data_IF_445888928810
#
_entry.id   IF_445888928810
#
_cell.length_a   1.000
_cell.length_b   1.000
_cell.length_c   1.000
_cell.angle_alpha   90.00
_cell.angle_beta   90.00
_cell.angle_gamma   90.00
#
_symmetry.space_group_name_H-M   'P 1'
#
loop_
_entity.id
_entity.type
_entity.pdbx_description
1 polymer ?
#
# COMPACT_ATOMS: atom_id res chain seq x y z
N UNK A 1 -14.57 49.43 15.96
CA UNK A 1 -13.63 48.56 16.76
C UNK A 1 -12.84 47.94 15.77
N UNK A 2 -11.39 48.71 15.45
CA UNK A 2 -10.40 47.67 14.55
C UNK A 2 -9.78 46.44 15.49
N UNK A 3 -9.75 45.01 14.59
CA UNK A 3 -8.98 43.91 15.03
C UNK A 3 -7.65 44.36 15.04
N UNK A 4 -6.76 43.69 15.99
CA UNK A 4 -5.61 43.96 16.14
C UNK A 4 -4.93 42.54 15.57
N UNK A 5 -4.22 42.08 14.70
CA UNK A 5 -3.71 41.30 14.54
C UNK A 5 -2.63 40.94 14.70
N UNK A 6 -2.18 39.55 15.55
CA UNK A 6 -1.29 38.77 16.72
C UNK A 6 -0.22 38.01 15.32
N UNK A 7 0.84 38.86 15.34
CA UNK A 7 2.32 38.17 14.78
C UNK A 7 2.64 37.15 16.23
N UNK A 8 2.84 36.08 15.24
CA UNK A 8 3.24 34.52 16.17
C UNK A 8 4.63 34.46 15.71
N UNK A 9 6.05 35.54 15.79
CA UNK A 9 7.34 34.52 15.10
C UNK A 9 7.80 33.84 16.41
N UNK A 10 7.39 32.67 15.85
CA UNK A 10 8.38 31.30 16.19
C UNK A 10 9.34 31.19 15.35
N UNK A 11 10.70 31.01 15.76
CA UNK A 11 11.99 30.96 15.36
C UNK A 11 12.41 30.10 15.85
N UNK A 12 11.79 28.48 15.47
CA UNK A 12 12.64 27.08 15.71
C UNK A 12 13.73 26.45 14.79
N UNK A 13 14.95 26.69 15.77
CA UNK A 13 16.01 26.05 15.00
C UNK A 13 15.95 24.56 14.72
N UNK A 14 15.72 24.51 13.21
CA UNK A 14 15.45 23.16 12.30
C UNK A 14 17.02 22.35 12.46
N UNK A 15 17.10 21.09 13.73
CA UNK A 15 18.41 20.41 13.77
C UNK A 15 17.94 19.19 12.72
N UNK A 16 18.75 19.60 11.82
CA UNK A 16 18.66 18.08 10.34
C UNK A 16 19.81 17.42 11.02
N UNK A 17 18.97 16.39 11.38
CA UNK A 17 19.45 15.29 11.67
C UNK A 17 20.02 14.37 10.14
N UNK A 18 21.20 14.76 9.85
CA UNK A 18 21.49 14.10 8.73
C UNK A 18 21.02 12.11 8.80
N UNK A 19 20.29 11.66 8.46
CA UNK A 19 20.20 10.21 8.19
C UNK A 19 20.73 9.42 6.60
N UNK A 20 21.88 9.36 7.13
CA UNK A 20 22.69 8.36 6.05
C UNK A 20 22.24 7.09 5.43
N UNK A 21 21.38 6.76 5.12
CA UNK A 21 20.85 5.37 4.19
C UNK A 21 22.03 4.40 3.43
N UNK A 22 22.47 3.81 4.25
CA UNK A 22 23.45 2.90 3.59
C UNK A 22 22.70 2.21 2.29
N UNK A 23 22.90 2.32 1.15
CA UNK A 23 22.04 1.33 0.10
C UNK A 23 22.84 0.51 -0.23
N UNK A 24 22.67 -0.66 0.31
CA UNK A 24 23.05 -2.01 -0.35
C UNK A 24 22.59 -2.07 -1.86
N UNK A 25 23.56 -1.30 -2.43
CA UNK A 25 22.93 -1.68 -3.61
C UNK A 25 23.22 -0.90 -5.27
N UNK A 26 25.24 -1.00 -4.64
CA UNK A 26 26.02 -0.13 -6.03
C UNK A 26 26.88 -0.94 -6.03
N UNK A 27 26.68 -2.24 -7.05
CA UNK A 27 27.22 -2.99 -8.02
C UNK A 27 27.37 -2.35 -9.31
N UNK A 28 28.74 -2.01 -9.58
CA UNK A 28 29.76 -1.21 -10.63
C UNK A 28 28.89 -2.49 -11.74
N UNK A 29 29.02 -1.41 -12.90
CA UNK A 29 28.87 -2.30 -14.19
C UNK A 29 29.88 -3.18 -14.22
N UNK A 30 30.51 -4.04 -14.73
CA UNK A 30 31.79 -4.60 -15.12
C UNK A 30 32.00 -4.67 -16.63
N UNK A 31 33.38 -3.81 -17.24
CA UNK A 31 33.41 -4.15 -18.65
C UNK A 31 33.63 -5.56 -18.62
N UNK A 32 33.44 -5.66 -19.94
CA UNK A 32 33.87 -6.83 -20.99
C UNK A 32 35.35 -7.53 -20.79
N UNK A 33 34.62 -8.80 -21.45
CA UNK A 33 35.66 -9.50 -22.44
C UNK A 33 37.40 -9.65 -22.06
N UNK A 34 37.51 -11.08 -22.22
CA UNK A 34 38.82 -12.12 -22.82
C UNK A 34 38.76 -13.03 -22.13
N UNK A 35 38.90 -14.19 -23.04
CA UNK A 35 39.75 -14.99 -22.72
C UNK A 35 39.10 -16.68 -22.14
N UNK A 36 38.62 -17.55 -23.32
CA UNK A 36 38.72 -18.92 -23.52
C UNK A 36 40.35 -19.18 -22.87
N UNK A 37 40.29 -20.64 -22.48
CA UNK A 37 40.26 -21.58 -23.10
C UNK A 37 39.60 -23.32 -23.29
N UNK A 38 39.40 -23.74 -24.41
CA UNK A 38 39.07 -25.30 -24.79
C UNK A 38 39.29 -26.19 -23.50
N UNK A 39 38.18 -27.26 -23.03
CA UNK A 39 38.68 -28.62 -23.43
C UNK A 39 37.78 -29.25 -23.78
N UNK A 40 37.70 -30.58 -23.97
CA UNK A 40 37.21 -31.46 -24.89
C UNK A 40 35.77 -32.10 -24.50
N UNK A 41 34.96 -33.12 -25.28
CA UNK A 41 34.00 -33.88 -24.62
C UNK A 41 33.95 -34.95 -24.57
N UNK A 42 32.87 -34.85 -23.15
CA UNK A 42 32.68 -36.81 -22.65
C UNK A 42 31.22 -36.61 -23.18
N UNK A 43 31.07 -37.77 -23.91
CA UNK A 43 29.98 -38.72 -24.76
C UNK A 43 29.37 -39.69 -23.25
N UNK A 44 28.13 -39.30 -23.15
CA UNK A 44 27.08 -40.60 -22.20
C UNK A 44 25.56 -40.22 -22.64
N UNK A 45 25.48 -41.26 -23.37
CA UNK A 45 23.97 -41.37 -23.58
C UNK A 45 23.54 -42.42 -22.74
N UNK A 46 21.93 -42.64 -22.86
CA UNK A 46 21.28 -42.44 -23.16
C UNK A 46 20.02 -42.20 -23.22
N UNK A 47 19.09 -41.34 -23.90
CA UNK A 47 17.15 -41.30 -23.61
C UNK A 47 16.75 -41.70 -22.33
N UNK A 48 16.00 -40.67 -21.58
CA UNK A 48 14.68 -40.86 -21.15
C UNK A 48 13.55 -39.81 -21.81
N UNK A 49 12.47 -40.17 -22.91
CA UNK A 49 11.46 -39.29 -23.55
C UNK A 49 10.86 -39.24 -21.86
N UNK A 50 11.39 -38.04 -21.68
CA UNK A 50 9.95 -37.51 -20.61
C UNK A 50 8.96 -37.08 -20.98
N UNK A 51 7.58 -37.47 -20.80
CA UNK A 51 6.51 -36.75 -21.46
C UNK A 51 6.32 -35.60 -20.95
N UNK A 52 5.84 -34.24 -21.70
CA UNK A 52 5.67 -32.94 -20.88
C UNK A 52 4.88 -33.25 -20.06
N UNK A 53 5.42 -32.84 -18.73
CA UNK A 53 4.47 -33.46 -17.50
C UNK A 53 3.49 -31.30 -18.07
N UNK A 54 2.24 -32.02 -18.39
CA UNK A 54 1.15 -31.12 -18.39
C UNK A 54 1.12 -30.18 -17.42
N UNK A 55 1.76 -29.30 -16.67
CA UNK A 55 1.25 -28.34 -15.49
C UNK A 55 -0.30 -28.69 -15.44
N UNK A 56 -0.80 -28.52 -14.46
CA UNK A 56 -2.17 -28.65 -13.76
C UNK A 56 -2.36 -27.06 -13.86
N UNK A 57 -2.77 -26.41 -14.94
CA UNK A 57 -3.63 -25.28 -14.63
C UNK A 57 -4.17 -24.71 -13.31
N UNK A 58 -4.40 -23.82 -12.31
CA UNK A 58 -4.55 -23.94 -11.26
C UNK A 58 -5.79 -23.27 -11.94
N UNK A 59 -6.98 -23.75 -11.66
CA UNK A 59 -8.38 -23.11 -11.76
C UNK A 59 -9.02 -22.99 -10.31
N UNK A 60 -7.86 -21.78 -9.52
CA UNK A 60 -8.81 -21.72 -8.43
C UNK A 60 -8.94 -20.28 -8.38
N UNK A 61 -10.80 -19.46 -8.69
CA UNK A 61 -10.74 -18.58 -8.61
C UNK A 61 -10.65 -17.69 -7.28
N UNK A 62 -9.45 -16.35 -7.35
CA UNK A 62 -8.99 -15.97 -6.12
C UNK A 62 -9.81 -15.89 -5.45
N UNK A 63 -10.30 -16.45 -4.38
CA UNK A 63 -11.15 -15.99 -2.98
C UNK A 63 -10.41 -14.41 -2.75
N UNK A 64 -11.80 -13.36 -2.33
CA UNK A 64 -11.06 -12.26 -1.65
C UNK A 64 -11.46 -12.49 -0.49
N UNK A 65 -10.55 -11.26 0.27
CA UNK A 65 -9.67 -12.10 1.83
C UNK A 65 -10.88 -10.82 2.30
N UNK A 66 -11.26 -11.63 3.76
CA UNK A 66 -12.10 -11.03 5.01
C UNK A 66 -11.49 -9.87 5.34
N UNK A 67 -12.39 -8.71 5.01
CA UNK A 67 -12.49 -7.51 5.47
C UNK A 67 -12.51 -7.41 7.08
N UNK A 68 -12.17 -6.61 8.00
CA UNK A 68 -12.80 -6.20 9.04
C UNK A 68 -13.32 -4.68 9.04
N UNK A 69 -14.69 -5.44 9.66
CA UNK A 69 -15.63 -4.18 9.85
C UNK A 69 -15.71 -2.93 10.15
N UNK A 70 -15.87 -1.88 9.84
CA UNK A 70 -14.84 -0.47 10.05
C UNK A 70 -15.77 -0.17 11.79
N UNK A 71 -16.43 -0.61 12.40
CA UNK A 71 -17.09 -0.20 13.62
C UNK A 71 -15.67 -1.29 14.82
N UNK A 72 -15.45 -2.47 14.19
CA UNK A 72 -14.79 -3.49 14.58
C UNK A 72 -13.02 -2.62 15.09
N UNK A 73 -12.72 -2.47 13.46
CA UNK A 73 -11.39 -1.53 13.35
C UNK A 73 -11.40 -0.14 14.31
N UNK A 74 -12.25 0.34 14.76
CA UNK A 74 -12.44 1.91 15.50
C UNK A 74 -12.50 0.91 16.80
N UNK A 75 -12.77 -0.21 17.11
CA UNK A 75 -12.80 -0.31 18.53
C UNK A 75 -11.58 -1.28 18.79
N UNK A 76 -10.28 -1.66 18.01
CA UNK A 76 -9.50 -2.24 18.24
C UNK A 76 -8.23 -1.64 18.76
N UNK A 77 -7.82 -2.70 19.94
CA UNK A 77 -6.97 -2.26 20.82
C UNK A 77 -5.35 -3.13 20.02
N UNK A 78 -5.17 -3.78 19.27
CA UNK A 78 -4.75 -4.17 18.17
C UNK A 78 -4.65 -3.30 16.95
N UNK A 79 -3.52 -3.83 16.70
CA UNK A 79 -2.86 -3.56 14.91
C UNK A 79 -3.45 -3.90 14.09
N UNK A 80 -3.88 -3.34 13.28
CA UNK A 80 -4.49 -3.51 11.82
C UNK A 80 -4.12 -2.66 10.71
N UNK A 81 -4.30 -3.13 9.39
CA UNK A 81 -4.20 -2.68 7.87
C UNK A 81 -4.93 -2.03 7.64
N UNK A 82 -4.85 -1.11 6.74
CA UNK A 82 -5.86 -0.29 6.12
C UNK A 82 -5.72 -0.30 4.45
N UNK A 83 -6.29 -0.52 3.38
CA UNK A 83 -5.85 0.06 1.90
C UNK A 83 -7.03 0.94 1.47
N UNK A 84 -6.55 2.11 1.33
CA UNK A 84 -6.97 2.82 0.97
C UNK A 84 -7.40 2.73 -0.47
N UNK A 85 -8.64 3.23 -1.37
CA UNK A 85 -9.38 2.36 -2.33
C UNK A 85 -8.98 3.74 -3.22
N UNK A 86 -9.59 4.74 -2.64
CA UNK A 86 -9.27 6.29 -3.11
C UNK A 86 -9.23 7.46 -1.70
N UNK A 87 -8.30 8.25 -2.33
CA UNK A 87 -8.27 9.29 -1.82
C UNK A 87 -8.68 10.84 -2.53
N UNK A 88 -9.19 11.52 -1.72
CA UNK A 88 -10.12 12.98 -2.66
C UNK A 88 -10.62 14.16 -1.98
N UNK A 89 -9.85 15.11 -2.40
CA UNK A 89 -10.45 16.17 -1.20
C UNK A 89 -11.99 15.73 -0.84
N UNK A 90 -12.47 16.11 0.05
CA UNK A 90 -14.06 16.57 0.43
C UNK A 90 -15.06 17.07 -0.86
N UNK A 91 -14.48 17.71 -1.69
CA UNK A 91 -15.37 18.69 -2.84
C UNK A 91 -14.83 17.57 -4.06
N UNK A 92 -14.48 16.78 -4.05
CA UNK A 92 -14.06 15.53 -5.21
C UNK A 92 -14.71 14.45 -4.64
N UNK A 93 -16.17 14.26 -4.52
CA UNK A 93 -16.87 13.06 -3.70
C UNK A 93 -16.98 12.00 -5.27
N UNK A 94 -16.95 12.46 -6.57
CA UNK A 94 -16.70 11.10 -7.43
C UNK A 94 -16.07 9.67 -7.60
N UNK A 95 -14.70 10.12 -7.45
CA UNK A 95 -13.76 9.06 -7.05
C UNK A 95 -14.06 8.69 -5.78
N UNK A 96 -14.18 9.08 -4.76
CA UNK A 96 -14.91 8.38 -3.34
C UNK A 96 -16.27 7.49 -3.59
N UNK A 97 -16.90 7.73 -4.47
CA UNK A 97 -18.06 6.98 -4.47
C UNK A 97 -18.51 5.98 -5.45
N UNK A 98 -16.98 6.15 -6.61
CA UNK A 98 -17.09 5.04 -7.36
C UNK A 98 -16.16 4.27 -6.71
N UNK A 99 -15.08 4.29 -5.78
CA UNK A 99 -14.50 3.11 -5.28
C UNK A 99 -15.50 2.69 -3.94
N UNK A 100 -16.49 3.40 -3.60
CA UNK A 100 -17.22 2.58 -2.68
C UNK A 100 -17.98 1.76 -2.65
N UNK A 101 -18.70 2.23 -4.14
CA UNK A 101 -19.94 1.58 -4.95
C UNK A 101 -18.98 0.40 -5.24
N UNK A 102 -17.79 0.00 -5.97
CA UNK A 102 -17.43 -1.11 -6.04
C UNK A 102 -17.35 -2.01 -4.82
N UNK A 103 -16.79 -1.50 -4.00
CA UNK A 103 -16.30 -2.04 -2.62
C UNK A 103 -17.58 -3.02 -2.56
N UNK A 104 -18.94 -2.15 -2.01
CA UNK A 104 -20.18 -2.58 -1.87
C UNK A 104 -20.44 -3.42 -2.64
N UNK A 105 -20.21 -3.46 -3.91
CA UNK A 105 -20.15 -4.59 -4.92
C UNK A 105 -19.76 -5.66 -4.93
N UNK A 106 -18.54 -5.98 -4.03
CA UNK A 106 -17.93 -7.08 -3.73
C UNK A 106 -18.08 -7.51 -1.88
N UNK A 107 -18.61 -7.20 -1.60
CA UNK A 107 -19.58 -6.72 -0.24
C UNK A 107 -18.36 -6.55 1.21
N UNK A 108 -17.81 -5.74 0.77
CA UNK A 108 -16.90 -4.78 1.64
C UNK A 108 -17.83 -3.24 1.82
N UNK A 109 -17.55 -3.58 3.23
CA UNK A 109 -18.06 -1.57 3.58
C UNK A 109 -16.75 -0.84 3.75
N UNK A 110 -16.75 0.38 2.97
CA UNK A 110 -15.96 1.62 2.35
C UNK A 110 -16.38 2.85 2.15
N UNK A 111 -17.20 3.37 3.66
CA UNK A 111 -17.49 4.48 3.64
C UNK A 111 -15.98 5.16 3.45
N UNK A 112 -16.89 6.33 3.17
CA UNK A 112 -15.67 8.01 2.89
C UNK A 112 -15.92 8.22 4.38
N UNK A 113 -13.80 8.27 4.79
CA UNK A 113 -13.70 8.72 6.25
C UNK A 113 -12.56 9.61 6.20
N UNK A 114 -12.51 10.42 6.83
CA UNK A 114 -11.31 11.12 6.93
C UNK A 114 -10.07 10.56 7.06
N UNK A 115 -9.34 11.43 6.32
CA UNK A 115 -7.98 10.15 6.32
C UNK A 115 -7.49 10.63 7.51
N UNK A 116 -7.05 11.93 8.28
CA UNK A 116 -6.66 12.35 9.68
C UNK A 116 -6.89 11.30 10.79
N UNK A 117 -8.55 10.78 10.79
CA UNK A 117 -8.54 9.70 11.25
C UNK A 117 -8.14 8.27 11.82
N UNK A 118 -6.94 8.08 10.40
CA UNK A 118 -5.89 6.68 10.49
C UNK A 118 -4.71 6.99 10.30
N UNK A 119 -3.92 7.41 11.61
CA UNK A 119 -2.44 7.91 11.55
C UNK A 119 -1.24 6.07 11.52
N UNK A 120 -0.55 6.77 10.51
CA UNK A 120 0.24 7.26 9.51
C UNK A 120 -0.62 7.69 8.03
N UNK A 121 -0.78 8.92 7.99
CA UNK A 121 -0.97 9.37 6.72
C UNK A 121 -0.29 8.26 5.71
N UNK A 122 -0.91 8.06 4.67
CA UNK A 122 -0.28 6.95 3.75
C UNK A 122 0.82 7.56 2.97
N UNK A 123 1.56 6.85 2.84
CA UNK A 123 2.87 7.41 1.88
C UNK A 123 2.90 7.05 0.89
N UNK A 124 3.37 7.96 -0.03
CA UNK A 124 3.13 8.09 -1.66
C UNK A 124 2.35 9.20 -2.53
N UNK A 125 1.06 9.25 -1.43
CA UNK A 125 -0.25 10.20 -1.64
C UNK A 125 0.05 11.74 -1.47
N UNK A 126 -0.38 12.35 -2.39
CA UNK A 126 0.61 13.86 -2.66
C UNK A 126 -0.71 14.37 -2.11
N UNK A 127 -1.32 15.35 -0.86
CA UNK A 127 -2.24 16.16 -0.85
C UNK A 127 -1.83 17.31 -0.38
N UNK A 128 -2.43 18.90 -1.05
CA UNK A 128 -2.41 20.00 -0.42
C UNK A 128 -2.35 19.99 0.83
N UNK A 129 -3.63 19.40 1.12
CA UNK A 129 -4.14 19.39 2.73
C UNK A 129 -4.56 18.13 3.20
N UNK A 130 -4.59 17.54 4.18
CA UNK A 130 -4.60 16.40 4.93
C UNK A 130 -6.00 16.82 5.69
N UNK A 131 -5.92 17.75 6.09
CA UNK A 131 -7.40 18.28 6.80
C UNK A 131 -8.67 18.13 6.33
N UNK A 132 -9.14 18.43 4.46
CA UNK A 132 -9.78 18.29 3.70
C UNK A 132 -9.84 17.23 2.78
N UNK A 133 -8.61 15.72 3.58
CA UNK A 133 -8.54 14.58 2.58
C UNK A 133 -9.33 13.75 3.08
N UNK A 134 -10.13 13.20 2.47
CA UNK A 134 -11.18 12.06 2.28
C UNK A 134 -10.67 10.81 1.84
N UNK A 135 -11.20 9.86 2.59
CA UNK A 135 -10.34 8.35 1.94
C UNK A 135 -11.56 7.18 2.12
N UNK A 136 -11.43 6.24 0.88
CA UNK A 136 -12.33 5.28 1.22
C UNK A 136 -11.65 3.51 1.52
N UNK A 137 -11.51 3.63 2.96
CA UNK A 137 -10.88 2.56 3.72
C UNK A 137 -11.70 0.99 3.48
N UNK A 138 -10.81 -0.28 3.00
CA UNK A 138 -11.27 -1.29 3.41
C UNK A 138 -10.21 -1.89 4.47
N UNK A 139 -10.56 -2.22 6.13
CA UNK A 139 -9.69 -2.55 6.73
C UNK A 139 -9.06 -4.28 7.21
N UNK A 140 -8.46 -4.77 7.58
CA UNK A 140 -7.96 -6.06 7.60
C UNK A 140 -7.37 -6.27 8.79
N UNK A 141 -7.67 -7.41 9.44
CA UNK A 141 -6.62 -7.53 10.62
C UNK A 141 -5.23 -8.21 10.51
N UNK A 142 -4.93 -8.97 9.06
CA UNK A 142 -3.69 -9.60 8.64
C UNK A 142 -3.06 -8.44 7.75
N UNK A 143 -1.76 -7.80 7.07
CA UNK A 143 -1.21 -7.16 6.73
C UNK A 143 -1.31 -7.65 5.09
N UNK A 144 -0.92 -9.71 5.35
CA UNK A 144 -1.19 -10.21 4.04
C UNK A 144 -2.14 -10.33 3.29
N UNK A 145 -3.63 -10.22 4.61
CA UNK A 145 -4.81 -9.82 3.69
C UNK A 145 -5.44 -8.67 2.89
N UNK A 146 -4.20 -7.81 3.54
CA UNK A 146 -4.34 -6.47 2.79
C UNK A 146 -3.66 -6.46 1.69
N UNK A 147 -2.59 -6.44 1.45
CA UNK A 147 -2.16 -6.92 0.47
C UNK A 147 -2.57 -7.45 -0.79
N UNK A 148 -3.12 -8.16 -0.46
CA UNK A 148 -3.77 -9.40 -1.30
C UNK A 148 -4.75 -8.90 -1.69
N UNK A 149 -5.25 -8.25 -1.20
CA UNK A 149 -6.58 -7.21 -1.19
C UNK A 149 -6.43 -6.30 -1.93
N UNK A 150 -5.17 -5.54 -2.40
CA UNK A 150 -4.99 -4.61 -2.98
C UNK A 150 -4.59 -5.54 -4.49
N UNK A 151 -3.23 -6.11 -4.61
CA UNK A 151 -3.30 -7.01 -5.93
C UNK A 151 -4.51 -7.53 -6.62
N UNK A 152 -5.94 -7.97 -5.54
CA UNK A 152 -6.40 -8.75 -6.42
C UNK A 152 -7.52 -7.48 -6.73
N UNK A 153 -7.92 -6.43 -6.13
CA UNK A 153 -8.58 -4.79 -6.20
C UNK A 153 -7.65 -4.39 -7.84
N UNK A 154 -6.39 -4.72 -7.48
CA UNK A 154 -5.91 -4.29 -8.92
C UNK A 154 -5.89 -2.43 -9.03
N UNK A 155 -5.23 -1.74 -10.05
CA UNK A 155 -5.37 -0.52 -10.01
C UNK A 155 -6.63 0.36 -10.42
N UNK A 156 -7.04 1.48 -9.87
CA UNK A 156 -6.10 1.94 -8.63
C UNK A 156 -6.55 1.42 -7.21
N UNK A 157 -4.99 1.57 -6.55
CA UNK A 157 -5.50 1.64 -5.20
C UNK A 157 -4.18 3.13 -4.53
N UNK A 158 -4.83 3.80 -3.92
CA UNK A 158 -4.66 5.03 -3.38
C UNK A 158 -3.36 4.52 -2.52
N UNK A 159 -3.49 3.86 -1.71
CA UNK A 159 -2.34 3.25 -0.48
C UNK A 159 -2.83 1.91 0.06
N UNK A 160 -1.69 1.27 0.93
CA UNK A 160 -1.84 0.16 1.70
C UNK A 160 -0.89 0.78 2.95
N UNK A 161 -1.81 0.76 3.89
CA UNK A 161 -0.77 1.10 5.51
C UNK A 161 -1.13 -0.31 6.09
N UNK A 162 -0.31 -0.83 6.79
CA UNK A 162 0.07 -1.72 7.83
C UNK A 162 0.31 -1.04 8.96
N UNK A 163 0.50 -1.94 10.72
CA UNK A 163 0.56 -1.64 11.83
C UNK A 163 -0.46 -0.58 12.30
N UNK A 164 -1.52 -0.29 11.57
CA UNK A 164 -2.06 1.72 12.18
C UNK A 164 -3.20 0.83 13.51
N UNK A 165 -2.63 2.46 14.43
CA UNK A 165 -3.29 2.09 15.91
C UNK A 165 -4.50 3.78 15.56
N UNK A 166 -5.58 3.47 15.59
CA UNK A 166 -6.90 4.22 15.43
C UNK A 166 -6.42 5.32 16.27
N UNK A 167 -6.66 6.99 15.85
CA UNK A 167 -6.97 7.95 16.96
C UNK A 167 -7.66 8.79 16.65
N UNK A 168 -9.20 8.54 16.17
CA UNK A 168 -10.24 9.39 16.57
C UNK A 168 -10.66 9.97 17.78
N UNK A 169 -10.75 11.18 17.85
CA UNK A 169 -11.19 11.30 18.90
C UNK A 169 -12.71 12.38 18.66
N UNK A 170 -13.55 12.03 18.62
CA UNK A 170 -14.41 12.37 18.41
C UNK A 170 -14.99 13.27 19.42
N UNK A 171 -14.80 14.55 18.77
CA UNK A 171 -14.33 15.22 20.07
C UNK A 171 -16.03 16.35 19.50
#
# INVERSE_FOLDING_TARGET
MPRHAVRRHHTTPLTFALVTLVLAGCTTPAPDDADAPTTAPTEAAPTAAGTPAEDPTPTATPTWPAALPEDEAMAATDSYSVVWLAIAPSQDEAALDAAQERAESLGYGAAATPVICVPPAPAGVVAESWDDAWGTPVYFRSPQDADRFAALWGSPVAAVVHDVHLACGWG
#
